data_IF_481528990874
#
_entry.id   IF_481528990874
#
_cell.length_a   1.000
_cell.length_b   1.000
_cell.length_c   1.000
_cell.angle_alpha   90.00
_cell.angle_beta   90.00
_cell.angle_gamma   90.00
#
_symmetry.space_group_name_H-M   'P 1'
#
loop_
_entity.id
_entity.type
_entity.pdbx_description
1 polymer ?
#
# COMPACT_ATOMS: atom_id res chain seq x y z
N UNK A 1 21.29 5.30 -28.37
CA UNK A 1 21.16 6.54 -27.12
C UNK A 1 20.51 6.67 -26.45
N UNK A 2 19.96 6.95 -25.48
CA UNK A 2 18.61 7.24 -25.19
C UNK A 2 18.68 8.45 -25.11
N UNK A 3 17.57 9.50 -25.30
CA UNK A 3 17.71 10.91 -25.92
C UNK A 3 16.28 11.12 -25.60
N UNK A 4 15.04 10.45 -25.76
CA UNK A 4 13.49 10.86 -25.15
C UNK A 4 13.13 9.44 -24.08
N UNK A 5 12.74 9.68 -23.02
CA UNK A 5 12.61 9.11 -21.89
C UNK A 5 10.60 9.81 -21.50
N UNK A 6 9.65 8.68 -21.19
CA UNK A 6 8.54 8.65 -21.04
C UNK A 6 8.73 8.70 -19.66
N UNK A 7 7.74 9.12 -18.70
CA UNK A 7 7.00 8.77 -17.69
C UNK A 7 5.89 8.45 -17.60
N UNK A 8 5.66 7.72 -16.92
CA UNK A 8 4.44 6.53 -16.65
C UNK A 8 4.04 6.85 -15.14
N UNK A 9 2.81 6.67 -14.29
CA UNK A 9 2.45 6.35 -12.77
C UNK A 9 0.61 5.61 -12.89
N UNK A 10 1.38 4.09 -12.40
CA UNK A 10 0.33 3.43 -12.37
C UNK A 10 -0.57 3.43 -11.03
N UNK A 11 -1.53 2.59 -11.32
CA UNK A 11 -2.31 1.80 -9.67
C UNK A 11 -2.71 3.05 -8.92
N UNK A 12 -2.64 2.78 -7.67
CA UNK A 12 -3.11 3.74 -6.57
C UNK A 12 -2.28 5.10 -6.52
N UNK A 13 -3.15 6.26 -6.69
CA UNK A 13 -2.66 7.79 -5.93
C UNK A 13 -1.83 7.67 -4.27
N UNK A 14 -0.73 8.41 -4.30
CA UNK A 14 0.13 8.53 -2.68
C UNK A 14 0.58 9.48 -3.30
N UNK A 15 1.84 9.89 -2.29
CA UNK A 15 2.50 10.68 -1.51
C UNK A 15 3.59 10.28 -2.58
N UNK A 16 4.88 11.29 -2.82
CA UNK A 16 6.22 11.18 -3.56
C UNK A 16 6.25 11.09 -4.86
N UNK A 17 5.20 11.09 -5.60
CA UNK A 17 5.19 10.51 -7.14
C UNK A 17 5.25 11.58 -7.98
N UNK A 18 5.12 13.02 -7.43
CA UNK A 18 5.37 14.08 -8.57
C UNK A 18 6.89 14.67 -7.90
N UNK A 19 7.19 13.82 -6.56
CA UNK A 19 8.90 14.21 -6.45
C UNK A 19 9.98 13.42 -7.30
N UNK A 20 9.54 12.26 -7.66
CA UNK A 20 10.26 11.51 -8.12
C UNK A 20 9.97 11.92 -10.12
N UNK A 21 8.96 11.91 -10.56
CA UNK A 21 8.76 13.01 -11.71
C UNK A 21 9.89 14.16 -12.03
N UNK A 22 9.48 15.06 -10.95
CA UNK A 22 10.55 16.53 -11.17
C UNK A 22 12.09 15.77 -11.12
N UNK A 23 12.27 15.10 -10.00
CA UNK A 23 14.10 14.60 -9.76
C UNK A 23 14.56 14.34 -11.13
N UNK A 24 13.41 13.43 -11.71
CA UNK A 24 13.90 12.65 -12.70
C UNK A 24 14.58 13.42 -14.20
N UNK A 25 13.36 14.31 -14.45
CA UNK A 25 13.08 15.50 -15.52
C UNK A 25 14.58 16.23 -15.30
N UNK A 26 14.67 16.47 -13.93
CA UNK A 26 15.54 17.73 -13.55
C UNK A 26 17.45 16.54 -13.86
N UNK A 27 17.21 15.67 -13.67
CA UNK A 27 18.33 14.91 -13.56
C UNK A 27 18.98 14.54 -14.93
N UNK A 28 17.80 14.16 -15.86
CA UNK A 28 17.91 13.52 -17.25
C UNK A 28 18.36 14.84 -18.11
N UNK A 29 17.34 15.75 -17.73
CA UNK A 29 17.76 17.18 -18.66
C UNK A 29 19.38 17.67 -18.05
N UNK A 30 19.49 17.90 -16.97
CA UNK A 30 20.48 18.55 -16.77
C UNK A 30 22.05 17.97 -16.95
N UNK A 31 21.79 16.31 -16.78
CA UNK A 31 22.72 15.25 -16.45
C UNK A 31 23.56 15.00 -17.79
N UNK A 32 22.65 14.69 -18.91
CA UNK A 32 22.32 14.17 -20.37
C UNK A 32 21.85 14.66 -21.25
N UNK A 33 21.15 15.71 -21.00
CA UNK A 33 20.37 16.34 -22.02
C UNK A 33 19.43 15.86 -22.86
N UNK A 34 18.61 14.74 -21.94
CA UNK A 34 17.35 13.86 -22.25
C UNK A 34 16.23 14.69 -22.46
N UNK A 35 15.40 14.59 -23.40
CA UNK A 35 13.86 15.22 -23.56
C UNK A 35 12.92 14.39 -22.85
N UNK A 36 11.59 14.77 -21.72
CA UNK A 36 10.86 13.74 -21.20
C UNK A 36 9.33 14.52 -22.01
N UNK A 37 8.76 13.72 -21.83
CA UNK A 37 7.39 13.19 -21.67
C UNK A 37 6.85 12.40 -20.93
N UNK A 38 5.76 12.70 -19.88
CA UNK A 38 4.34 12.13 -19.25
C UNK A 38 3.50 11.74 -19.97
N UNK A 39 3.22 10.84 -19.80
CA UNK A 39 2.07 9.59 -20.55
C UNK A 39 1.21 9.44 -19.58
N UNK A 40 -0.10 10.57 -19.99
CA UNK A 40 -1.26 9.89 -18.80
C UNK A 40 -1.97 8.52 -19.06
N UNK A 41 -2.33 8.30 -17.84
CA UNK A 41 -3.04 6.70 -17.28
C UNK A 41 -1.99 5.78 -17.84
N UNK A 42 -0.91 6.08 -17.62
CA UNK A 42 0.67 5.20 -17.44
C UNK A 42 0.53 4.10 -19.18
N UNK A 43 0.01 2.44 -18.47
CA UNK A 43 0.61 1.96 -19.97
C UNK A 43 -0.81 1.56 -20.47
N UNK A 44 -2.25 2.23 -20.12
CA UNK A 44 -3.47 2.29 -20.97
C UNK A 44 -3.47 3.79 -21.98
N UNK A 45 -2.66 4.46 -21.54
CA UNK A 45 -2.45 5.68 -22.03
C UNK A 45 -1.30 5.17 -23.48
N UNK A 46 -0.28 4.58 -23.01
CA UNK A 46 0.97 4.08 -23.81
C UNK A 46 0.21 2.83 -24.68
N UNK A 47 -0.44 2.33 -24.58
CA UNK A 47 -1.80 1.19 -25.34
C UNK A 47 -2.48 2.20 -26.38
N UNK A 48 -2.93 3.76 -25.96
CA UNK A 48 -4.29 3.96 -26.39
C UNK A 48 -3.97 3.80 -28.51
N UNK A 49 -4.87 4.07 -28.71
CA UNK A 49 -4.53 3.70 -30.25
C UNK A 49 -4.37 5.23 -30.64
N UNK A 50 -5.17 6.93 -29.47
CA UNK A 50 -4.65 8.07 -29.73
C UNK A 50 -3.79 8.46 -28.92
N UNK A 51 -2.51 8.22 -28.62
CA UNK A 51 -1.49 8.41 -27.95
C UNK A 51 -1.30 9.57 -27.38
N UNK A 52 -1.24 9.88 -28.78
CA UNK A 52 -1.04 11.89 -29.10
C UNK A 52 -2.16 12.41 -27.86
N UNK A 53 -2.94 12.03 -27.33
CA UNK A 53 -4.53 12.61 -26.31
C UNK A 53 -3.54 12.57 -24.93
N UNK A 54 -2.50 11.38 -24.50
CA UNK A 54 -1.85 11.26 -23.39
C UNK A 54 -0.74 11.86 -23.02
N UNK A 55 -0.23 12.22 -24.48
CA UNK A 55 1.40 12.95 -24.20
C UNK A 55 1.00 14.68 -23.16
N UNK A 56 1.91 14.47 -22.31
CA UNK A 56 2.37 15.82 -21.34
C UNK A 56 3.58 16.15 -21.52
N UNK A 57 3.98 17.67 -22.10
CA UNK A 57 5.56 17.88 -22.21
C UNK A 57 5.68 18.28 -20.59
N UNK A 58 7.13 17.21 -20.61
CA UNK A 58 7.66 17.61 -19.08
C UNK A 58 9.05 18.47 -19.37
N UNK A 59 9.32 19.59 -19.27
CA UNK A 59 10.32 20.40 -19.27
C UNK A 59 11.09 20.81 -17.53
N UNK A 60 12.03 21.59 -17.76
CA UNK A 60 12.50 22.23 -15.85
C UNK A 60 11.12 22.89 -15.81
N UNK A 61 10.70 23.52 -16.33
CA UNK A 61 9.92 24.63 -16.24
C UNK A 61 8.16 24.14 -15.57
N UNK A 62 8.22 22.82 -16.13
CA UNK A 62 6.82 22.36 -16.19
C UNK A 62 6.87 21.84 -14.79
N UNK A 63 8.19 21.42 -13.98
CA UNK A 63 7.78 20.25 -12.87
C UNK A 63 8.65 21.32 -11.87
N UNK A 64 8.63 22.48 -12.27
CA UNK A 64 8.89 23.81 -11.02
C UNK A 64 7.90 23.55 -9.44
N UNK A 65 8.04 22.97 -7.89
CA UNK A 65 7.09 23.02 -7.44
C UNK A 65 6.37 22.15 -7.16
N UNK A 66 6.50 21.02 -8.61
CA UNK A 66 6.08 19.51 -8.62
C UNK A 66 6.04 18.75 -7.42
N UNK A 67 6.84 18.75 -6.86
CA UNK A 67 7.76 17.80 -5.79
C UNK A 67 6.56 18.02 -4.40
N UNK A 68 5.75 19.43 -4.13
CA UNK A 68 5.41 19.23 -3.32
C UNK A 68 3.65 18.74 -3.36
N UNK A 69 3.76 18.51 -4.42
CA UNK A 69 2.13 18.59 -5.08
C UNK A 69 1.49 16.93 -4.46
N UNK A 70 0.22 16.80 -4.28
CA UNK A 70 -0.24 15.08 -4.23
C UNK A 70 -0.77 14.31 -5.25
N UNK A 71 -0.18 13.22 -4.77
CA UNK A 71 -0.89 12.30 -6.40
C UNK A 71 0.19 12.54 -7.81
N UNK A 72 -0.70 12.36 -8.52
CA UNK A 72 0.50 12.75 -10.25
C UNK A 72 -0.34 13.35 -10.50
N UNK A 73 0.36 14.06 -11.30
CA UNK A 73 0.00 15.09 -12.63
C UNK A 73 -0.51 14.09 -13.87
N UNK A 74 -0.11 13.09 -13.83
CA UNK A 74 -0.17 12.40 -14.89
C UNK A 74 -1.51 11.07 -15.35
N UNK A 75 -2.23 11.57 -13.97
CA UNK A 75 -3.07 10.64 -13.85
C UNK A 75 -2.88 9.16 -13.48
N UNK A 76 -3.69 8.22 -13.39
CA UNK A 76 -3.10 6.69 -13.09
C UNK A 76 -4.13 5.74 -14.17
N UNK A 77 -4.01 4.69 -14.36
CA UNK A 77 -4.44 3.22 -14.70
C UNK A 77 -4.19 1.70 -13.63
N UNK A 78 -4.99 1.43 -14.04
CA UNK A 78 -4.84 0.21 -13.58
C UNK A 78 -4.78 -0.94 -14.74
N UNK A 79 -4.27 -0.34 -15.90
CA UNK A 79 -4.19 -1.48 -17.00
C UNK A 79 -3.10 -2.62 -16.93
N UNK A 80 -3.15 -3.58 -17.18
CA UNK A 80 -2.10 -4.21 -17.53
C UNK A 80 -1.87 -5.19 -19.06
N UNK A 81 -0.83 -4.68 -19.89
CA UNK A 81 -1.28 -4.79 -21.09
C UNK A 81 -0.91 -6.42 -21.12
N UNK A 82 0.18 -7.17 -20.27
CA UNK A 82 0.37 -8.44 -20.59
C UNK A 82 -0.17 -9.50 -19.66
N UNK A 83 -1.53 -8.94 -19.58
CA UNK A 83 -2.70 -10.01 -19.29
C UNK A 83 -3.13 -10.64 -20.81
N UNK A 84 -3.50 -11.73 -20.31
CA UNK A 84 -3.91 -13.17 -21.04
C UNK A 84 -5.18 -12.11 -22.77
N UNK A 85 -6.11 -11.89 -21.78
CA UNK A 85 -6.89 -11.11 -22.85
C UNK A 85 -6.13 -10.23 -23.51
N UNK A 86 -5.01 -9.17 -23.16
CA UNK A 86 -4.82 -8.43 -23.65
C UNK A 86 -3.48 -8.48 -24.94
N UNK A 87 -2.83 -9.36 -24.53
CA UNK A 87 -1.64 -10.40 -25.28
C UNK A 87 -2.51 -11.04 -26.16
N UNK A 88 -3.85 -11.71 -26.24
CA UNK A 88 -4.86 -11.98 -27.37
C UNK A 88 -4.97 -10.89 -28.58
N UNK A 89 -5.50 -9.68 -27.88
CA UNK A 89 -5.65 -8.71 -28.51
C UNK A 89 -4.42 -7.97 -29.34
N UNK A 90 -3.44 -8.30 -28.62
CA UNK A 90 -2.20 -7.51 -29.15
C UNK A 90 -1.26 -6.64 -28.60
N UNK A 91 -2.05 -6.03 -27.69
CA UNK A 91 -1.65 -4.79 -26.83
C UNK A 91 0.04 -5.00 -26.64
N UNK A 92 0.25 -5.16 -26.02
CA UNK A 92 1.86 -5.40 -25.70
C UNK A 92 2.60 -4.96 -26.83
N UNK A 93 2.45 -5.53 -27.81
CA UNK A 93 3.20 -5.25 -29.46
C UNK A 93 2.20 -3.57 -30.15
N UNK A 94 1.47 -3.18 -30.13
CA UNK A 94 1.21 -1.76 -30.25
C UNK A 94 1.87 -0.80 -29.31
N UNK A 95 1.91 -1.52 -27.73
CA UNK A 95 2.46 -0.42 -26.84
C UNK A 95 3.65 -0.19 -27.14
N UNK A 96 4.23 -0.85 -27.62
CA UNK A 96 6.12 -0.77 -28.10
C UNK A 96 6.00 0.12 -29.22
N UNK A 97 4.83 -0.27 -30.47
CA UNK A 97 5.10 0.19 -31.50
C UNK A 97 4.60 1.92 -31.29
N UNK A 98 3.49 1.91 -30.18
CA UNK A 98 2.98 3.46 -30.22
C UNK A 98 4.70 4.40 -29.34
N UNK A 99 5.04 3.48 -28.06
CA UNK A 99 6.24 4.53 -27.72
C UNK A 99 7.74 4.32 -28.91
N UNK A 100 7.66 3.73 -29.43
CA UNK A 100 8.29 4.04 -31.52
C UNK A 100 8.26 5.28 -32.13
N UNK A 101 6.51 4.97 -32.26
CA UNK A 101 6.60 6.34 -32.92
C UNK A 101 6.47 7.20 -32.66
N UNK A 102 5.62 7.88 -31.02
CA UNK A 102 6.75 9.10 -30.46
C UNK A 102 7.58 9.06 -30.25
N UNK A 103 8.98 8.41 -30.64
CA UNK A 103 10.38 8.62 -30.51
C UNK A 103 10.78 8.10 -29.46
N UNK A 104 9.78 7.38 -28.36
CA UNK A 104 10.42 7.35 -26.78
C UNK A 104 11.96 6.23 -26.88
N UNK A 105 12.53 6.48 -26.38
CA UNK A 105 13.87 5.25 -26.01
C UNK A 105 13.72 4.59 -24.65
N UNK A 106 13.31 5.33 -23.55
CA UNK A 106 13.06 4.29 -23.01
C UNK A 106 11.77 5.16 -21.33
N UNK A 107 11.38 4.06 -20.38
CA UNK A 107 10.19 4.33 -19.72
C UNK A 107 11.04 4.56 -18.38
N UNK A 108 10.34 5.46 -17.29
CA UNK A 108 10.52 5.51 -16.30
C UNK A 108 9.01 5.18 -15.99
N UNK A 109 8.94 4.29 -15.13
CA UNK A 109 7.63 3.65 -14.57
C UNK A 109 7.32 4.09 -13.00
N UNK A 110 6.30 4.47 -12.60
CA UNK A 110 5.99 4.18 -10.51
C UNK A 110 4.80 3.98 -10.65
N UNK A 111 4.83 2.71 -9.52
CA UNK A 111 3.53 2.19 -9.11
C UNK A 111 3.74 0.64 -8.22
N UNK A 112 3.00 0.13 -7.68
CA UNK A 112 2.94 -1.28 -7.48
C UNK A 112 3.09 -2.64 -8.00
N UNK A 113 3.23 -3.40 -7.77
CA UNK A 113 3.22 -4.63 -8.26
C UNK A 113 2.63 -4.69 -9.68
N UNK A 114 1.32 -4.21 -10.05
CA UNK A 114 0.58 -4.17 -11.49
C UNK A 114 1.74 -3.52 -12.52
N UNK A 115 2.06 -2.91 -11.71
CA UNK A 115 2.88 -1.56 -12.74
C UNK A 115 4.60 -1.76 -12.91
N UNK A 116 4.43 -2.37 -11.62
CA UNK A 116 5.98 -3.10 -11.99
C UNK A 116 6.31 -4.52 -12.89
N UNK A 117 4.92 -5.37 -12.26
CA UNK A 117 5.09 -6.61 -13.81
C UNK A 117 4.53 -6.14 -15.33
N UNK A 118 4.15 -4.81 -15.19
CA UNK A 118 3.92 -4.42 -16.86
C UNK A 118 5.28 -3.93 -17.06
N UNK A 119 6.31 -3.31 -16.34
CA UNK A 119 7.15 -2.57 -16.44
C UNK A 119 8.30 -3.73 -16.94
N UNK A 120 8.19 -4.71 -15.92
CA UNK A 120 9.07 -6.10 -16.45
C UNK A 120 8.63 -6.58 -17.64
N UNK A 121 7.25 -7.13 -18.31
CA UNK A 121 6.82 -7.19 -19.41
C UNK A 121 7.70 -6.56 -20.38
N UNK A 122 7.75 -4.82 -20.43
CA UNK A 122 8.58 -4.15 -21.71
C UNK A 122 9.66 -4.93 -21.58
N UNK A 123 10.46 -4.71 -20.62
CA UNK A 123 11.84 -5.14 -20.39
C UNK A 123 11.95 -6.58 -21.02
N UNK A 124 10.98 -7.28 -21.00
CA UNK A 124 11.62 -8.70 -21.72
C UNK A 124 11.34 -8.15 -23.42
N UNK A 125 10.25 -7.86 -23.71
CA UNK A 125 10.40 -7.16 -25.23
C UNK A 125 11.95 -6.18 -25.56
N UNK A 126 12.51 -6.38 -24.81
CA UNK A 126 13.89 -5.18 -25.08
C UNK A 126 13.69 -4.10 -25.15
N UNK A 127 12.49 -3.81 -24.68
CA UNK A 127 12.75 -1.74 -24.82
C UNK A 127 13.26 -1.56 -22.79
N UNK A 128 14.37 -0.60 -23.17
CA UNK A 128 14.61 0.20 -21.82
C UNK A 128 13.46 0.65 -20.99
N UNK A 129 13.74 0.37 -19.62
CA UNK A 129 12.55 0.77 -18.62
C UNK A 129 13.04 0.41 -16.93
N UNK A 130 12.84 1.08 -16.73
CA UNK A 130 13.27 1.33 -14.91
C UNK A 130 11.79 1.72 -14.14
N UNK A 131 11.77 1.01 -13.05
CA UNK A 131 10.39 1.79 -12.11
C UNK A 131 10.94 1.95 -10.81
N UNK A 132 10.03 2.45 -10.33
CA UNK A 132 10.16 3.23 -9.03
C UNK A 132 9.05 2.80 -7.92
N UNK A 133 9.42 1.88 -7.03
CA UNK A 133 7.93 1.22 -6.24
C UNK A 133 7.02 2.57 -5.41
N UNK A 134 5.77 2.19 -5.64
CA UNK A 134 4.35 3.50 -5.18
C UNK A 134 3.66 2.60 -4.38
N UNK A 135 3.49 2.43 -3.34
CA UNK A 135 2.16 2.04 -2.47
C UNK A 135 2.09 2.78 -1.02
N UNK A 136 1.06 2.58 -0.67
CA UNK A 136 0.51 2.94 0.77
C UNK A 136 0.76 2.02 1.53
N UNK A 137 0.73 0.82 1.25
CA UNK A 137 1.01 -0.71 1.74
C UNK A 137 2.39 -1.31 2.07
N UNK A 138 3.43 -0.48 1.69
CA UNK A 138 4.90 -1.18 2.01
C UNK A 138 4.97 -2.50 1.51
N UNK A 139 4.29 -2.92 0.41
CA UNK A 139 4.10 -4.63 -0.01
C UNK A 139 5.01 -4.99 -0.72
N UNK A 140 6.18 -4.66 -1.44
CA UNK A 140 6.73 -4.06 -2.53
C UNK A 140 8.42 -4.84 -2.07
N UNK A 141 9.19 -5.84 -2.43
CA UNK A 141 10.21 -6.68 -1.80
C UNK A 141 11.25 -5.49 -2.57
N UNK A 142 12.52 -5.59 -1.89
CA UNK A 142 13.99 -5.09 -1.96
C UNK A 142 13.60 -3.84 -1.66
N UNK A 143 13.11 -2.87 -0.98
CA UNK A 143 12.66 -1.77 -0.76
C UNK A 143 12.50 -1.62 0.83
N UNK A 144 12.97 -1.09 1.58
CA UNK A 144 12.92 -0.64 2.78
C UNK A 144 11.35 0.11 3.29
N UNK A 145 11.23 0.80 2.34
CA UNK A 145 9.95 1.64 2.12
C UNK A 145 9.64 2.08 1.08
N UNK A 146 8.46 2.68 0.58
CA UNK A 146 8.16 2.84 -0.72
C UNK A 146 7.22 3.81 -0.79
N UNK A 147 7.24 5.01 -2.07
CA UNK A 147 6.68 6.51 -2.06
C UNK A 147 5.12 6.34 -1.63
N UNK A 148 5.25 7.24 -0.57
CA UNK A 148 3.73 7.39 -0.35
C UNK A 148 3.77 6.90 1.41
N UNK A 149 4.46 5.75 1.85
CA UNK A 149 3.98 4.93 3.00
C UNK A 149 4.26 6.07 3.86
N UNK A 150 5.55 6.97 4.37
CA UNK A 150 5.53 7.51 5.45
C UNK A 150 4.53 8.44 6.03
N UNK A 151 4.26 9.36 4.41
CA UNK A 151 3.18 10.38 4.40
C UNK A 151 2.06 9.87 4.88
N UNK A 152 1.18 8.74 4.45
CA UNK A 152 0.11 7.62 4.96
C UNK A 152 0.32 7.59 6.51
N UNK A 153 1.56 6.81 6.97
CA UNK A 153 1.37 6.57 8.33
C UNK A 153 1.96 7.83 9.43
N UNK A 154 2.31 9.06 8.71
CA UNK A 154 2.39 10.12 9.35
C UNK A 154 0.96 10.82 9.90
N UNK A 155 -0.10 10.94 8.65
CA UNK A 155 -1.27 11.54 8.60
C UNK A 155 -2.24 10.52 9.56
N UNK A 156 -2.23 9.14 8.72
CA UNK A 156 -2.57 7.56 9.84
C UNK A 156 -2.50 7.87 11.42
N UNK A 157 -1.32 7.96 11.80
CA UNK A 157 -0.91 8.12 13.10
C UNK A 157 -1.62 9.75 13.90
N UNK A 158 -1.85 10.59 12.62
CA UNK A 158 -2.57 11.40 13.47
C UNK A 158 -4.29 11.55 13.69
N UNK A 159 -4.64 10.82 12.88
CA UNK A 159 -5.97 10.58 12.61
C UNK A 159 -5.94 9.91 13.72
N UNK A 160 -6.00 8.39 13.75
CA UNK A 160 -5.89 7.39 14.93
C UNK A 160 -5.46 8.26 16.01
N UNK A 161 -4.75 9.13 16.86
CA UNK A 161 -4.99 10.07 17.64
C UNK A 161 -6.25 10.74 17.92
N UNK A 162 -6.71 11.25 16.89
CA UNK A 162 -7.52 11.98 17.55
C UNK A 162 -8.93 10.99 17.66
N UNK A 163 -9.27 9.92 17.22
CA UNK A 163 -10.33 8.81 17.76
C UNK A 163 -10.00 8.06 18.66
N UNK A 164 -8.45 7.96 19.03
CA UNK A 164 -8.44 7.39 20.56
C UNK A 164 -8.44 8.40 21.36
N UNK A 165 -8.26 10.15 21.34
CA UNK A 165 -8.82 10.79 22.69
C UNK A 165 -10.28 10.88 22.48
N UNK A 166 -10.94 10.93 21.35
CA UNK A 166 -12.43 10.44 21.78
C UNK A 166 -12.90 9.96 22.60
N UNK A 167 -12.46 8.24 22.16
CA UNK A 167 -12.76 7.36 22.92
C UNK A 167 -12.75 7.25 24.48
N UNK A 168 -10.97 7.71 24.98
CA UNK A 168 -10.58 8.03 25.77
C UNK A 168 -11.75 9.10 26.52
N UNK A 169 -11.86 10.17 26.17
CA UNK A 169 -12.95 11.35 27.02
C UNK A 169 -14.39 10.82 27.31
N UNK A 170 -14.86 9.70 25.95
CA UNK A 170 -16.16 9.11 26.36
C UNK A 170 -16.39 8.03 26.81
N UNK A 171 -15.44 7.51 27.45
CA UNK A 171 -15.32 5.89 27.78
C UNK A 171 -15.67 4.70 26.39
N UNK A 172 -15.47 5.31 25.25
CA UNK A 172 -15.37 4.42 24.23
C UNK A 172 -14.39 3.27 23.75
N UNK A 173 -15.29 1.93 23.37
CA UNK A 173 -14.11 1.55 22.23
C UNK A 173 -14.37 2.37 20.67
N UNK A 174 -12.43 2.72 20.11
CA UNK A 174 -12.54 3.11 18.92
C UNK A 174 -12.05 2.02 18.09
N UNK A 175 -12.64 1.91 16.80
CA UNK A 175 -11.90 0.97 16.23
C UNK A 175 -11.73 1.71 14.85
N UNK A 176 -10.34 1.75 14.67
CA UNK A 176 -9.83 2.17 13.45
C UNK A 176 -9.64 1.24 11.81
N UNK A 177 -10.40 1.45 10.90
CA UNK A 177 -9.81 0.48 9.73
C UNK A 177 -8.69 1.05 8.88
N UNK A 178 -7.95 0.28 8.56
CA UNK A 178 -6.43 1.23 7.63
C UNK A 178 -6.52 0.02 6.65
N UNK A 179 -5.97 0.44 5.66
CA UNK A 179 -5.30 -0.12 4.49
C UNK A 179 -4.22 -1.29 4.66
N UNK A 180 -4.59 -2.50 3.90
CA UNK A 180 -3.23 -3.21 4.08
C UNK A 180 -4.38 -4.61 3.93
N UNK A 181 -4.05 -4.99 2.39
CA UNK A 181 -4.92 -6.29 2.05
C UNK A 181 -3.95 -7.50 1.85
N UNK A 182 -3.21 -7.91 2.06
CA UNK A 182 -2.36 -9.18 2.08
C UNK A 182 -0.65 -8.47 3.27
N UNK A 183 -0.70 -7.52 3.56
CA UNK A 183 0.49 -7.12 4.23
C UNK A 183 -0.08 -5.98 5.24
N UNK A 184 0.25 -6.20 6.56
CA UNK A 184 -0.23 -5.77 7.61
C UNK A 184 1.00 -4.10 8.24
N UNK A 185 1.62 -3.63 7.02
CA UNK A 185 2.74 -2.61 7.57
C UNK A 185 1.90 -1.18 7.73
N UNK A 186 1.06 -0.80 6.98
CA UNK A 186 0.33 0.30 7.22
C UNK A 186 -0.56 0.38 8.72
N UNK A 187 -1.02 -0.44 9.45
CA UNK A 187 -2.00 -0.60 10.09
C UNK A 187 -0.80 -0.73 11.35
N UNK A 188 0.22 -1.55 11.04
CA UNK A 188 1.70 -2.02 12.57
C UNK A 188 1.67 -0.32 12.44
N UNK A 189 2.44 0.20 11.75
CA UNK A 189 2.86 1.72 12.04
C UNK A 189 2.04 2.62 12.25
N UNK A 190 0.54 2.56 11.72
CA UNK A 190 -0.16 3.74 12.49
C UNK A 190 -0.91 2.97 13.57
N UNK A 191 -0.78 2.09 13.78
CA UNK A 191 -1.06 1.24 15.17
C UNK A 191 -0.33 1.81 16.39
N UNK A 192 0.65 1.25 16.56
CA UNK A 192 2.36 2.03 17.51
C UNK A 192 2.39 3.52 17.34
N UNK A 193 2.57 4.15 16.28
CA UNK A 193 2.79 5.54 16.01
C UNK A 193 1.49 6.07 16.92
N UNK A 194 0.33 5.55 16.91
CA UNK A 194 -1.05 5.88 17.04
C UNK A 194 -1.41 5.70 18.77
N UNK A 195 -0.76 4.92 19.36
CA UNK A 195 -1.00 4.38 20.56
C UNK A 195 -2.16 3.61 20.87
N UNK A 196 -2.29 2.42 19.70
CA UNK A 196 -3.15 1.45 19.64
C UNK A 196 -3.12 0.46 20.85
N UNK A 197 -4.05 0.05 21.46
CA UNK A 197 -4.32 -0.70 22.48
C UNK A 197 -4.12 -1.96 22.57
N UNK A 198 -4.74 -2.43 20.79
CA UNK A 198 -4.77 -3.88 20.34
C UNK A 198 -4.89 -3.23 18.45
N UNK A 199 -3.72 -3.94 18.10
CA UNK A 199 -3.48 -3.77 16.38
C UNK A 199 -4.05 -5.48 15.83
N UNK A 200 -4.16 -5.15 14.83
CA UNK A 200 -4.56 -6.55 14.20
C UNK A 200 -4.46 -6.73 12.40
N UNK A 201 -3.66 -7.13 12.43
CA UNK A 201 -2.62 -7.64 11.03
C UNK A 201 -3.19 -9.15 9.96
N UNK A 202 -3.04 -8.78 8.70
CA UNK A 202 -3.44 -9.40 7.90
C UNK A 202 -2.80 -11.08 8.18
N UNK A 203 -1.28 -10.63 8.54
CA UNK A 203 -0.23 -11.81 8.73
C UNK A 203 -0.79 -13.21 9.99
N UNK A 204 -1.27 -12.59 10.81
CA UNK A 204 -1.83 -12.97 12.39
C UNK A 204 -3.26 -13.53 12.40
N UNK A 205 -3.67 -14.96 12.42
CA UNK A 205 -4.49 -15.63 12.69
C UNK A 205 -5.60 -14.84 14.19
N UNK A 206 -6.67 -14.92 13.78
CA UNK A 206 -7.32 -14.15 14.86
C UNK A 206 -8.59 -15.31 15.15
N UNK A 207 -8.83 -15.70 16.26
CA UNK A 207 -9.54 -15.77 17.27
C UNK A 207 -10.25 -15.07 17.92
N UNK A 208 -11.37 -15.09 17.36
CA UNK A 208 -12.76 -13.60 18.10
C UNK A 208 -12.83 -14.06 19.81
N UNK A 209 -12.55 -15.26 20.35
CA UNK A 209 -13.06 -15.21 21.64
C UNK A 209 -11.79 -14.94 22.87
N UNK A 210 -10.50 -15.28 22.20
CA UNK A 210 -9.64 -14.34 22.63
C UNK A 210 -9.40 -12.92 22.41
N UNK A 211 -9.35 -12.51 20.99
CA UNK A 211 -9.30 -11.22 20.84
C UNK A 211 -10.77 -10.27 21.79
N UNK A 212 -11.94 -11.08 21.90
CA UNK A 212 -12.90 -10.17 22.66
C UNK A 212 -12.34 -10.29 24.25
N UNK A 213 -11.99 -11.72 24.77
CA UNK A 213 -11.28 -11.44 26.43
C UNK A 213 -10.24 -10.23 26.22
N UNK A 214 -8.76 -9.82 25.64
CA UNK A 214 -7.92 -8.76 25.79
C UNK A 214 -9.08 -7.62 25.24
N UNK A 215 -9.80 -7.31 24.68
CA UNK A 215 -10.41 -5.95 24.41
C UNK A 215 -11.65 -5.94 25.65
N UNK A 216 -11.95 -6.87 26.16
CA UNK A 216 -13.13 -6.62 27.48
C UNK A 216 -11.61 -6.53 28.53
N UNK A 217 -10.73 -7.45 28.89
CA UNK A 217 -9.67 -6.85 30.00
C UNK A 217 -9.52 -5.11 29.62
N UNK A 218 -8.72 -5.32 28.63
CA UNK A 218 -8.61 -3.49 28.38
C UNK A 218 -9.31 -2.43 29.09
N UNK A 219 -11.09 -2.69 28.47
CA UNK A 219 -12.20 -2.14 28.63
C UNK A 219 -12.38 -1.71 29.99
N UNK A 220 -12.48 -2.97 30.81
CA UNK A 220 -12.97 -2.64 32.41
C UNK A 220 -11.59 -2.25 33.26
N UNK A 221 -10.24 -2.06 32.92
CA UNK A 221 -8.98 -1.56 33.14
C UNK A 221 -9.33 -0.40 33.10
N UNK A 222 -9.32 0.46 32.40
CA UNK A 222 -9.13 1.83 31.68
C UNK A 222 -10.33 2.51 31.05
N UNK A 223 -11.82 1.71 30.98
CA UNK A 223 -12.81 2.48 30.31
C UNK A 223 -12.64 2.69 28.73
N UNK A 224 -11.86 2.29 27.77
CA UNK A 224 -12.04 2.78 26.41
C UNK A 224 -11.03 1.31 26.13
N UNK A 225 -10.87 1.71 24.90
CA UNK A 225 -10.08 0.53 23.64
C UNK A 225 -9.91 1.09 22.68
N UNK A 226 -8.46 1.53 21.99
CA UNK A 226 -8.48 1.94 20.84
C UNK A 226 -7.89 0.38 19.97
N UNK A 227 -8.02 0.67 19.01
CA UNK A 227 -7.99 -0.51 18.32
C UNK A 227 -7.84 -0.13 16.78
N UNK A 228 -6.54 -0.20 15.92
CA UNK A 228 -5.55 -0.62 14.45
C UNK A 228 -6.47 -1.94 14.15
N UNK A 229 -7.40 -1.91 12.44
CA UNK A 229 -7.17 -2.75 12.03
C UNK A 229 -7.21 -2.75 10.36
N UNK A 230 -6.15 -3.36 9.65
CA UNK A 230 -5.79 -4.10 8.19
C UNK A 230 -7.24 -4.60 8.11
N UNK A 231 -7.20 -3.87 6.68
CA UNK A 231 -9.23 -4.51 5.78
C UNK A 231 -8.72 -5.69 5.76
N UNK A 232 -7.52 -6.34 4.96
CA UNK A 232 -6.94 -7.44 5.08
C UNK A 232 -7.38 -8.42 6.18
N UNK A 233 -7.71 -8.16 7.63
CA UNK A 233 -8.07 -9.16 8.61
C UNK A 233 -8.84 -10.11 8.41
N UNK A 234 -8.00 -11.98 8.46
CA UNK A 234 -8.16 -12.59 8.31
C UNK A 234 -9.02 -13.26 9.50
N UNK A 235 -10.19 -13.52 9.36
CA UNK A 235 -11.16 -14.15 10.31
C UNK A 235 -11.70 -15.87 9.70
N UNK A 236 -11.51 -16.65 10.49
CA UNK A 236 -12.38 -17.78 10.09
C UNK A 236 -13.20 -18.11 9.74
N UNK A 237 -13.91 -18.75 9.12
CA UNK A 237 -15.60 -18.56 8.67
C UNK A 237 -16.17 -19.67 9.86
N UNK A 238 -15.39 -20.64 10.14
CA UNK A 238 -15.73 -21.57 10.77
C UNK A 238 -15.63 -20.72 12.90
N UNK A 239 -15.25 -19.72 12.89
CA UNK A 239 -15.06 -19.25 13.84
C UNK A 239 -16.34 -19.42 14.64
N UNK A 240 -16.51 -20.01 16.33
CA UNK A 240 -17.97 -19.69 16.80
C UNK A 240 -18.52 -18.34 16.97
N UNK A 241 -17.85 -17.58 17.62
CA UNK A 241 -18.24 -15.95 17.59
C UNK A 241 -18.90 -15.72 16.13
N UNK A 242 -18.38 -15.56 15.36
CA UNK A 242 -18.70 -15.32 14.02
C UNK A 242 -19.91 -16.15 13.48
N UNK A 243 -20.16 -17.18 13.61
CA UNK A 243 -20.99 -17.98 13.41
C UNK A 243 -22.37 -17.83 14.48
N UNK A 244 -22.60 -17.23 15.63
CA UNK A 244 -23.26 -16.87 16.40
C UNK A 244 -23.83 -15.53 16.59
N UNK A 245 -22.67 -14.84 15.86
CA UNK A 245 -22.88 -13.37 15.40
C UNK A 245 -23.94 -13.45 13.91
N UNK A 246 -23.29 -14.29 13.17
CA UNK A 246 -23.89 -14.16 11.77
C UNK A 246 -25.20 -14.85 12.17
N UNK A 247 -25.73 -15.39 12.71
CA UNK A 247 -27.08 -15.99 13.04
C UNK A 247 -28.03 -15.15 14.03
N UNK A 248 -27.80 -14.44 14.75
CA UNK A 248 -28.60 -13.67 16.46
C UNK A 248 -28.31 -11.82 15.56
N UNK A 249 -27.50 -11.46 15.04
CA UNK A 249 -27.45 -10.40 14.37
C UNK A 249 -27.42 -9.84 12.57
N UNK A 250 -28.81 -9.46 12.19
CA UNK A 250 -28.90 -9.43 11.33
C UNK A 250 -28.15 -8.43 10.28
N UNK A 251 -27.44 -7.21 10.72
CA UNK A 251 -26.39 -6.96 9.91
C UNK A 251 -24.58 -7.70 9.62
N UNK A 252 -24.70 -8.12 10.52
CA UNK A 252 -23.55 -9.24 10.55
C UNK A 252 -23.39 -9.65 9.67
N UNK A 253 -24.56 -10.71 9.48
CA UNK A 253 -24.97 -11.65 8.46
C UNK A 253 -25.53 -11.32 6.61
N UNK A 254 -25.79 -9.63 6.90
CA UNK A 254 -26.06 -8.76 5.76
C UNK A 254 -24.60 -8.27 5.02
N UNK A 255 -23.34 -7.99 5.93
CA UNK A 255 -22.21 -7.88 5.97
C UNK A 255 -21.37 -9.15 5.15
N UNK A 256 -21.28 -9.96 5.74
CA UNK A 256 -21.04 -11.79 5.58
C UNK A 256 -21.29 -12.17 4.03
N UNK A 257 -22.59 -11.83 3.40
CA UNK A 257 -23.37 -11.76 2.35
C UNK A 257 -23.22 -11.31 1.46
N UNK A 258 -22.22 -10.03 1.65
CA UNK A 258 -22.45 -8.75 0.72
C UNK A 258 -21.45 -9.27 -0.57
N UNK A 259 -21.88 -9.23 -1.73
CA UNK A 259 -20.51 -8.95 -3.01
C UNK A 259 -20.44 -7.46 -3.21
N UNK A 260 -19.03 -7.49 -2.67
CA UNK A 260 -18.32 -6.17 -2.83
C UNK A 260 -17.46 -6.27 -4.18
N UNK A 261 -18.24 -7.41 -4.89
CA UNK A 261 -17.07 -7.19 -6.69
C UNK A 261 -15.84 -7.27 -5.95
N UNK A 262 -15.37 -7.63 -7.61
CA UNK A 262 -13.87 -7.46 -7.97
C UNK A 262 -13.38 -6.28 -8.59
N UNK A 263 -11.96 -6.01 -8.43
CA UNK A 263 -11.46 -4.68 -8.87
C UNK A 263 -10.75 -5.56 -10.78
N UNK A 264 -10.30 -4.32 -11.27
CA UNK A 264 -9.81 -4.34 -12.45
C UNK A 264 -8.40 -5.60 -12.65
N UNK A 265 -8.08 -5.95 -11.72
CA UNK A 265 -7.17 -7.03 -11.83
C UNK A 265 -8.08 -8.45 -11.36
N UNK A 266 -9.35 -8.66 -10.85
CA UNK A 266 -9.55 -9.82 -10.59
C UNK A 266 -9.86 -10.20 -8.98
N UNK A 267 -9.26 -9.36 -8.57
CA UNK A 267 -9.08 -9.63 -6.83
C UNK A 267 -10.18 -8.92 -6.49
N UNK A 268 -10.66 -9.55 -5.09
CA UNK A 268 -11.88 -9.10 -4.09
C UNK A 268 -11.88 -8.14 -3.63
N UNK A 269 -12.70 -7.23 -4.41
CA UNK A 269 -12.60 -6.08 -2.99
C UNK A 269 -12.91 -6.41 -1.46
N UNK A 270 -12.17 -5.77 -0.73
CA UNK A 270 -12.07 -5.95 1.08
C UNK A 270 -12.76 -4.73 1.52
N UNK A 271 -13.24 -4.94 2.41
CA UNK A 271 -14.00 -3.33 3.64
C UNK A 271 -14.63 -4.18 4.18
N UNK A 272 -15.11 -3.26 5.43
CA UNK A 272 -16.26 -3.94 6.31
C UNK A 272 -15.90 -4.69 7.76
N UNK A 273 -14.84 -5.06 7.55
CA UNK A 273 -13.72 -5.69 8.71
C UNK A 273 -14.32 -5.00 10.13
N UNK A 274 -14.13 -3.64 10.07
CA UNK A 274 -14.45 -2.96 11.21
C UNK A 274 -15.67 -2.79 11.42
N UNK A 275 -17.11 -2.28 10.28
CA UNK A 275 -17.93 -2.72 11.11
C UNK A 275 -18.49 -4.50 11.44
N UNK A 276 -18.20 -5.10 11.16
CA UNK A 276 -18.22 -6.52 11.48
C UNK A 276 -17.87 -6.44 12.53
N UNK A 277 -16.30 -6.41 13.09
CA UNK A 277 -15.76 -6.64 14.78
C UNK A 277 -16.84 -5.29 15.75
N UNK A 278 -16.88 -4.42 15.16
CA UNK A 278 -17.65 -3.20 15.88
C UNK A 278 -19.20 -3.96 16.61
N UNK A 279 -20.11 -4.48 15.63
CA UNK A 279 -21.12 -5.56 15.94
C UNK A 279 -20.83 -6.62 16.88
N UNK A 280 -19.62 -6.95 16.32
CA UNK A 280 -19.11 -8.32 17.33
C UNK A 280 -18.96 -7.84 18.85
N UNK A 281 -18.01 -6.98 19.05
CA UNK A 281 -17.34 -6.40 20.21
C UNK A 281 -19.04 -5.83 20.87
N UNK A 282 -20.01 -4.94 20.55
CA UNK A 282 -21.00 -4.84 21.14
C UNK A 282 -21.78 -5.70 22.08
N UNK A 283 -21.93 -6.81 21.08
CA UNK A 283 -22.57 -7.69 21.20
C UNK A 283 -21.96 -8.21 22.26
N UNK A 284 -20.93 -8.67 22.47
CA UNK A 284 -19.86 -9.85 23.20
C UNK A 284 -19.75 -8.90 24.68
N UNK A 285 -19.50 -7.73 24.47
CA UNK A 285 -19.20 -6.90 25.93
C UNK A 285 -20.70 -6.53 26.53
N UNK A 286 -21.58 -6.86 26.12
CA UNK A 286 -23.01 -6.74 26.27
C UNK A 286 -23.52 -4.84 25.92
N UNK A 287 -22.66 -4.38 25.59
CA UNK A 287 -22.52 -3.13 25.59
C UNK A 287 -24.85 -2.54 24.84
N UNK A 288 -25.07 -1.77 25.69
CA UNK A 288 -26.58 -1.48 25.06
C UNK A 288 -26.79 -0.02 23.96
N UNK A 289 -25.20 0.26 23.45
CA UNK A 289 -25.55 1.30 22.71
C UNK A 289 -24.39 0.84 21.63
N UNK A 290 -24.42 0.79 20.19
CA UNK A 290 -23.66 0.27 19.90
C UNK A 290 -22.70 2.06 19.87
N UNK A 291 -23.23 3.35 19.57
CA UNK A 291 -22.24 4.25 19.90
C UNK A 291 -21.03 4.40 20.88
N UNK A 292 -21.06 2.89 21.28
CA UNK A 292 -20.17 2.40 22.90
C UNK A 292 -18.53 2.43 21.99
N UNK A 293 -19.09 1.52 20.59
CA UNK A 293 -17.92 1.15 19.59
C UNK A 293 -18.29 1.58 18.66
N UNK A 294 -17.04 2.74 18.12
CA UNK A 294 -16.93 3.52 17.07
C UNK A 294 -15.96 3.13 15.94
N UNK A 295 -16.50 2.60 15.14
CA UNK A 295 -15.22 1.90 13.77
C UNK A 295 -15.67 3.57 12.79
N UNK A 296 -14.08 4.10 12.33
CA UNK A 296 -13.87 4.92 11.23
C UNK A 296 -13.13 4.19 10.28
N UNK A 297 -13.32 4.46 9.18
CA UNK A 297 -12.61 3.61 7.93
C UNK A 297 -11.84 5.15 7.43
N UNK A 298 -10.27 4.91 7.60
CA UNK A 298 -9.35 5.59 7.29
C UNK A 298 -8.33 5.54 5.24
N UNK A 299 -9.22 4.23 5.14
CA UNK A 299 -8.64 4.02 3.96
C UNK A 299 -8.25 4.85 2.47
N UNK A 300 -9.11 5.26 1.59
CA UNK A 300 -9.10 6.30 0.87
C UNK A 300 -8.37 7.52 1.15
N UNK A 301 -8.37 8.27 2.32
CA UNK A 301 -7.93 9.45 3.03
C UNK A 301 -6.60 9.16 3.39
N UNK A 302 -6.06 8.32 2.92
CA UNK A 302 -4.23 7.88 3.24
C UNK A 302 -3.86 7.92 1.92
N UNK A 303 -4.46 8.25 0.64
CA UNK A 303 -3.73 8.03 -0.59
C UNK A 303 -3.51 9.79 -0.89
N UNK A 304 -4.60 10.19 -1.37
CA UNK A 304 -4.59 12.01 -1.59
C UNK A 304 -3.62 12.82 -1.07
N UNK A 305 -2.82 12.41 0.05
CA UNK A 305 -2.09 13.27 0.56
C UNK A 305 -1.09 14.28 0.26
N UNK A 306 -0.52 15.59 0.90
CA UNK A 306 0.36 16.00 -0.03
C UNK A 306 1.60 15.26 0.92
N UNK A 307 2.67 15.26 0.17
CA UNK A 307 3.97 14.53 0.47
C UNK A 307 4.70 15.35 1.96
N UNK A 308 4.82 14.69 2.88
CA UNK A 308 6.13 14.61 3.90
C UNK A 308 7.20 14.86 3.59
N UNK A 309 8.53 15.55 4.24
CA UNK A 309 9.86 15.68 3.56
C UNK A 309 9.86 14.41 3.17
N UNK A 310 9.88 13.29 3.78
CA UNK A 310 10.59 11.67 3.50
C UNK A 310 10.39 11.53 2.68
N UNK A 311 8.98 11.65 1.66
CA UNK A 311 8.24 11.16 0.85
C UNK A 311 9.56 11.96 -0.29
N UNK A 312 9.29 13.14 -0.43
CA UNK A 312 9.94 13.96 -1.27
C UNK A 312 11.35 13.94 -1.03
N UNK A 313 12.07 13.49 -0.30
CA UNK A 313 13.41 12.90 -0.17
C UNK A 313 13.32 11.65 -1.38
N UNK A 314 12.56 10.35 -0.53
CA UNK A 314 12.38 9.57 -1.55
C UNK A 314 12.15 9.47 -2.85
N UNK A 315 11.36 10.17 -3.08
CA UNK A 315 10.85 10.86 -4.49
C UNK A 315 12.15 11.00 -5.24
N UNK A 316 12.64 12.10 -4.99
CA UNK A 316 13.95 12.54 -5.34
C UNK A 316 14.79 11.77 -5.30
N UNK A 317 15.03 10.98 -4.71
CA UNK A 317 16.35 10.04 -4.49
C UNK A 317 16.06 8.98 -5.79
N UNK A 318 15.02 8.59 -5.90
CA UNK A 318 14.44 7.36 -7.18
C UNK A 318 14.39 8.09 -8.12
N UNK A 319 14.25 9.28 -8.38
CA UNK A 319 14.21 10.02 -9.55
C UNK A 319 15.56 10.03 -10.10
N UNK A 320 16.22 10.89 -9.13
CA UNK A 320 17.60 10.96 -9.40
C UNK A 320 18.50 9.82 -10.20
N UNK A 321 18.54 8.57 -9.48
CA UNK A 321 19.02 6.94 -9.53
C UNK A 321 18.01 6.14 -10.84
N UNK A 322 17.15 6.54 -10.83
CA UNK A 322 16.64 5.85 -12.25
C UNK A 322 17.09 6.33 -13.52
N UNK A 323 17.04 7.84 -13.64
CA UNK A 323 17.74 8.28 -14.70
C UNK A 323 19.09 7.49 -14.40
N UNK A 324 20.16 7.83 -14.06
CA UNK A 324 21.21 7.74 -13.79
C UNK A 324 21.75 5.75 -13.92
N UNK A 325 20.59 5.15 -13.83
CA UNK A 325 20.39 3.59 -14.28
C UNK A 325 20.50 3.12 -15.94
N UNK A 326 19.35 4.18 -16.30
CA UNK A 326 19.11 4.46 -17.67
C UNK A 326 19.93 4.54 -18.30
N UNK A 327 20.45 5.75 -18.19
CA UNK A 327 22.23 6.01 -18.75
C UNK A 327 23.34 5.18 -18.49
N UNK A 328 23.60 4.59 -18.00
CA UNK A 328 24.02 3.47 -17.52
C UNK A 328 24.11 2.08 -17.84
N UNK A 329 23.28 1.98 -18.13
CA UNK A 329 22.82 0.76 -19.54
C UNK A 329 22.12 -0.32 -18.41
N UNK A 330 21.47 0.41 -17.07
CA UNK A 330 21.38 -0.55 -16.00
C UNK A 330 19.58 -0.73 -16.47
N UNK A 331 19.04 -1.57 -17.29
CA UNK A 331 17.37 -1.54 -17.56
C UNK A 331 17.35 -2.72 -16.83
N UNK A 332 15.58 -2.68 -17.22
CA UNK A 332 14.55 -4.38 -16.17
C UNK A 332 15.05 -4.26 -14.96
N UNK A 333 15.13 -2.85 -14.11
CA UNK A 333 15.32 -3.26 -12.63
C UNK A 333 14.51 -1.93 -12.02
N UNK A 334 14.34 -1.91 -10.76
CA UNK A 334 13.57 -1.07 -9.91
C UNK A 334 14.21 -0.31 -8.92
N UNK A 335 14.23 0.76 -8.78
CA UNK A 335 14.91 1.41 -7.70
C UNK A 335 14.37 1.09 -6.58
N UNK A 336 15.07 0.54 -5.24
CA UNK A 336 15.06 0.10 -4.17
C UNK A 336 15.44 1.16 -3.06
N UNK A 337 15.43 1.29 -1.66
CA UNK A 337 16.38 1.77 -0.54
C UNK A 337 16.36 0.50 0.46
N UNK A 338 18.03 0.51 0.43
CA UNK A 338 18.56 -0.84 1.40
C UNK A 338 19.44 -0.44 2.57
N UNK A 339 18.67 0.14 3.78
CA UNK A 339 19.61 1.25 4.38
C UNK A 339 19.41 2.64 3.99
N UNK A 340 20.65 3.21 3.88
CA UNK A 340 20.99 5.01 3.39
C UNK A 340 21.28 4.55 1.81
N UNK A 341 21.24 3.74 1.14
CA UNK A 341 21.60 3.84 -0.43
C UNK A 341 20.52 3.50 -1.22
N UNK A 342 20.21 3.59 -2.31
CA UNK A 342 19.42 3.60 -3.89
C UNK A 342 20.03 2.17 -4.52
N UNK A 343 19.72 1.28 -4.81
CA UNK A 343 19.96 0.11 -5.50
C UNK A 343 19.45 -0.48 -6.27
N UNK A 344 19.62 -0.96 -7.90
CA UNK A 344 18.39 -1.75 -8.72
C UNK A 344 18.53 -2.65 -8.51
N UNK A 345 17.32 -3.00 -8.19
CA UNK A 345 16.40 -4.50 -7.86
C UNK A 345 15.74 -4.78 -9.02
N UNK A 346 16.25 -6.35 -9.33
CA UNK A 346 15.68 -7.12 -10.50
C UNK A 346 13.98 -6.87 -9.78
N UNK A 347 13.41 -7.12 -11.56
CA UNK A 347 11.52 -7.06 -10.95
C UNK A 347 11.30 -8.15 -10.45
N UNK A 348 11.89 -9.29 -10.53
CA UNK A 348 11.21 -10.19 -10.21
C UNK A 348 11.29 -10.70 -8.77
N UNK A 349 12.60 -10.33 -8.03
CA UNK A 349 12.61 -9.78 -6.71
C UNK A 349 11.46 -9.02 -6.28
N UNK A 350 11.36 -7.57 -6.43
CA UNK A 350 10.36 -7.09 -6.20
C UNK A 350 8.93 -7.48 -6.23
N UNK A 351 8.40 -8.26 -7.01
CA UNK A 351 6.80 -8.83 -7.17
C UNK A 351 6.98 -10.42 -6.37
N UNK A 352 8.03 -10.54 -5.41
CA UNK A 352 7.91 -11.42 -4.08
C UNK A 352 6.77 -10.39 -2.90
N UNK A 353 6.32 -11.08 -2.72
CA UNK A 353 5.13 -10.32 -1.89
C UNK A 353 6.01 -10.04 -0.10
N UNK A 354 6.25 -8.51 -0.11
CA UNK A 354 6.47 -8.26 1.56
C UNK A 354 5.70 -7.79 2.97
N UNK A 355 5.45 -9.07 3.59
CA UNK A 355 4.86 -9.00 4.43
C UNK A 355 4.96 -8.71 5.47
N UNK A 356 4.40 -8.44 6.79
CA UNK A 356 5.54 -8.08 8.48
C UNK A 356 5.80 -9.12 8.57
N UNK A 357 7.02 -9.17 9.26
CA UNK A 357 8.09 -10.54 9.22
C UNK A 357 8.83 -9.95 10.64
N UNK A 358 8.87 -9.30 11.55
CA UNK A 358 8.82 -9.31 13.09
C UNK A 358 8.54 -10.17 14.07
N UNK A 359 9.58 -11.04 14.50
CA UNK A 359 9.56 -11.45 16.00
C UNK A 359 7.75 -11.74 16.41
N UNK A 360 7.12 -12.20 16.89
CA UNK A 360 5.78 -12.79 17.46
C UNK A 360 5.76 -11.96 18.91
N UNK A 361 6.47 -12.14 19.24
CA UNK A 361 7.50 -11.41 20.85
C UNK A 361 7.33 -9.80 20.72
N UNK A 362 7.82 -9.22 19.61
CA UNK A 362 7.82 -7.82 19.63
C UNK A 362 7.15 -7.42 18.82
N UNK A 363 6.39 -8.08 18.15
CA UNK A 363 4.69 -8.11 17.45
C UNK A 363 3.78 -7.60 18.81
N UNK A 364 3.41 -8.76 19.66
CA UNK A 364 2.72 -8.88 20.93
C UNK A 364 3.26 -8.00 21.83
N UNK A 365 4.75 -7.36 21.72
CA UNK A 365 4.67 -6.23 22.53
C UNK A 365 4.61 -4.17 21.99
N UNK A 366 4.34 -4.52 20.94
CA UNK A 366 3.64 -3.66 20.30
C UNK A 366 2.49 -3.36 20.16
N UNK A 367 1.67 -4.41 20.53
CA UNK A 367 0.23 -4.42 20.74
C UNK A 367 -0.68 -5.33 19.50
N UNK A 368 0.22 -5.84 18.86
CA UNK A 368 -0.42 -6.95 17.98
C UNK A 368 -1.23 -7.84 18.51
N UNK A 369 -2.28 -8.23 18.05
CA UNK A 369 -2.98 -9.92 18.44
C UNK A 369 -2.51 -11.05 17.79
N UNK A 370 -1.71 -11.47 19.07
CA UNK A 370 -1.29 -12.93 18.53
C UNK A 370 -1.96 -14.09 19.08
N UNK A 371 -2.88 -14.48 18.43
CA UNK A 371 -3.32 -15.96 18.71
C UNK A 371 -2.22 -17.00 19.68
N UNK A 372 -2.53 -16.97 20.91
CA UNK A 372 -1.07 -18.11 21.19
C UNK A 372 -1.21 -19.54 21.01
N UNK A 373 -0.62 -20.13 20.14
CA UNK A 373 -0.94 -21.45 20.31
C UNK A 373 -0.54 -22.02 21.95
N UNK A 374 -1.45 -23.16 22.05
CA UNK A 374 -1.51 -24.01 23.49
C UNK A 374 0.00 -24.31 23.61
N UNK A 375 0.80 -24.29 23.05
CA UNK A 375 2.36 -24.67 23.06
C UNK A 375 3.24 -23.97 23.11
N UNK A 376 2.67 -22.40 22.53
CA UNK A 376 3.90 -21.51 23.64
C UNK A 376 3.79 -21.16 24.35
N UNK A 377 2.78 -21.24 25.73
CA UNK A 377 2.34 -21.46 26.52
C UNK A 377 3.55 -21.79 28.07
N UNK A 378 4.28 -23.07 27.49
CA UNK A 378 4.72 -23.93 28.36
C UNK A 378 6.42 -24.10 27.95
N UNK A 379 6.58 -23.41 26.93
CA UNK A 379 8.05 -23.72 26.39
C UNK A 379 9.45 -22.81 27.14
N UNK A 380 9.37 -22.05 28.45
CA UNK A 380 10.78 -21.44 28.51
C UNK A 380 10.61 -21.62 30.05
N UNK A 381 10.50 -23.14 30.55
CA UNK A 381 10.50 -23.15 31.92
C UNK A 381 11.63 -24.50 32.26
N UNK A 382 12.44 -25.15 31.03
CA UNK A 382 12.79 -26.00 31.44
C UNK A 382 13.97 -26.40 30.35
N UNK A 383 15.04 -25.11 30.52
CA UNK A 383 16.20 -25.05 29.66
C UNK A 383 17.52 -24.00 30.42
N UNK A 384 16.95 -23.63 31.91
CA UNK A 384 18.62 -23.37 32.73
C UNK A 384 18.35 -24.39 33.80
N UNK A 385 19.27 -25.70 33.70
CA UNK A 385 19.15 -26.57 34.65
C UNK A 385 19.52 -27.88 34.41
N UNK A 386 20.78 -27.96 33.97
CA UNK A 386 21.46 -29.31 33.87
C UNK A 386 22.86 -28.88 33.45
#
# INVERSE_FOLDING_TARGET
MIKKIALMTGGGDCAGINAFIAAAVRRGVEGYGAEFLGIRKAFEGAAADNIEEHLIPLDKEAVVGLENKPSSILASSRFNPFSDANRSRNVPQKLLENLKRIGVDAVLATGGDDTIGSAMGLAEMGFPVVAAPKSVDNDVSGTDTMLGFKTAVAFGATAFRSTAESARTHSRISLVEIMGREAGWLALEIGIAGGADVILIPEKAVDLAGLMGRIETIYRRQGYVNIAVAEGLKISPEDPLLQEARAEIPVVRALLEEDLGRDAHGNPKLGGVGQLLRRIICHRLGLKKLEKVRATDLGYTLRGLAPIADDVILGTRFGLAAVDYLFAGVTGRMTGLQGTRIVPVPFADALVPKTVDWLDQELESAGVYCQRSAEAAWGRVRETGG
#
